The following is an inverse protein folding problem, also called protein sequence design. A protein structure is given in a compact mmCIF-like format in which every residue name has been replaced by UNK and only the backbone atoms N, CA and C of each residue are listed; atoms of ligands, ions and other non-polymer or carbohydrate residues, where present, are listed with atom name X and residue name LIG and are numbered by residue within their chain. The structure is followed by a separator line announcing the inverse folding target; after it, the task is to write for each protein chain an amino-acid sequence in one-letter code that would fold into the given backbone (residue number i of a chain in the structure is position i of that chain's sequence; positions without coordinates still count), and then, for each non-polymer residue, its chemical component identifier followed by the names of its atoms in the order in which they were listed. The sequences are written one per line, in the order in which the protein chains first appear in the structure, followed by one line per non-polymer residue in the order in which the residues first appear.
data_IF_946987863260
#
_entry.id   IF_946987863260
#
_cell.length_a   1.000
_cell.length_b   1.000
_cell.length_c   1.000
_cell.angle_alpha   90.00
_cell.angle_beta   90.00
_cell.angle_gamma   90.00
#
_symmetry.space_group_name_H-M   'P 1'
#
loop_
_entity.id
_entity.type
_entity.pdbx_description
1 polymer ?
#
# COMPACT_ATOMS: atom_id res chain seq x y z
N UNK A 1 8.45 -10.44 19.68
CA UNK A 1 7.96 -8.83 18.91
C UNK A 1 8.38 -8.22 20.00
N UNK A 2 9.21 -6.79 19.44
CA UNK A 2 9.07 -5.26 20.30
C UNK A 2 7.67 -4.76 20.82
N UNK A 3 7.21 -3.99 21.88
CA UNK A 3 6.04 -3.28 22.06
C UNK A 3 6.22 -2.18 21.09
N UNK A 4 5.11 -1.87 20.58
CA UNK A 4 5.16 -0.88 19.65
C UNK A 4 5.25 0.54 20.97
N UNK A 5 5.96 1.47 20.25
CA UNK A 5 5.78 2.56 20.44
C UNK A 5 4.79 3.52 20.49
N UNK A 6 3.98 3.84 21.76
CA UNK A 6 2.60 4.70 21.42
C UNK A 6 2.56 6.28 21.30
N UNK A 7 3.98 6.47 22.16
CA UNK A 7 4.53 7.96 22.93
C UNK A 7 4.39 8.50 21.23
N UNK A 8 4.85 8.77 20.39
CA UNK A 8 4.60 9.60 19.10
C UNK A 8 3.43 9.11 18.08
N UNK A 9 2.75 9.82 17.25
CA UNK A 9 1.86 9.74 16.46
C UNK A 9 2.36 9.29 15.18
N UNK A 10 3.68 9.53 15.36
CA UNK A 10 4.83 8.96 13.90
C UNK A 10 4.02 7.23 13.96
N UNK A 11 4.27 6.68 14.84
CA UNK A 11 3.53 4.93 14.70
C UNK A 11 2.83 4.75 14.07
N UNK A 12 1.51 5.71 13.91
CA UNK A 12 -0.01 5.38 13.49
C UNK A 12 -0.02 5.90 11.82
N UNK A 13 1.59 6.33 11.59
CA UNK A 13 1.42 6.69 10.23
C UNK A 13 2.23 5.75 9.16
N UNK A 14 2.68 4.74 9.68
CA UNK A 14 3.57 3.72 9.45
C UNK A 14 3.27 2.31 9.94
N UNK A 15 2.05 2.00 9.93
CA UNK A 15 1.61 0.60 10.25
C UNK A 15 1.89 -0.47 9.16
N UNK A 16 2.30 -0.06 8.05
CA UNK A 16 2.48 -0.58 6.85
C UNK A 16 3.39 -0.26 6.22
N UNK A 17 4.49 -0.86 6.61
CA UNK A 17 6.12 -0.79 5.86
C UNK A 17 6.20 -0.23 4.82
N UNK A 18 5.72 -0.95 3.01
CA UNK A 18 5.47 -0.71 2.00
C UNK A 18 4.63 0.39 1.71
N UNK A 19 3.59 0.56 2.09
CA UNK A 19 2.67 1.69 2.01
C UNK A 19 3.64 2.91 2.52
N UNK A 20 3.80 2.77 3.45
CA UNK A 20 4.86 4.49 4.07
C UNK A 20 5.85 4.85 3.37
N UNK A 21 6.70 3.62 2.72
CA UNK A 21 7.30 3.68 1.94
C UNK A 21 7.37 4.41 0.53
N UNK A 22 6.30 3.88 -0.14
CA UNK A 22 5.61 4.40 -1.45
C UNK A 22 5.13 5.77 -1.76
N UNK A 23 6.31 6.30 -2.61
CA UNK A 23 5.93 7.61 -2.48
C UNK A 23 5.11 8.63 -3.28
N UNK A 24 3.92 8.01 -3.80
CA UNK A 24 2.41 7.46 -4.39
C UNK A 24 1.39 6.99 -3.42
N UNK A 25 1.85 6.70 -1.68
CA UNK A 25 1.04 6.49 -1.16
C UNK A 25 -0.15 5.08 -1.61
N UNK A 26 0.12 4.71 -2.59
CA UNK A 26 -0.47 3.96 -2.65
C UNK A 26 -1.50 2.45 -2.13
N UNK A 27 -2.33 2.57 -1.78
CA UNK A 27 -2.76 1.10 -0.99
C UNK A 27 -2.41 -0.11 -1.08
N UNK A 28 -1.24 -0.52 -0.76
CA UNK A 28 -0.33 -2.04 -1.06
C UNK A 28 -0.97 -2.85 -0.47
N UNK A 29 -1.91 -2.93 0.77
CA UNK A 29 -2.16 -4.04 1.14
C UNK A 29 -3.23 -4.57 0.39
N UNK A 30 -4.22 -3.23 -0.03
CA UNK A 30 -5.65 -4.01 -0.90
C UNK A 30 -5.24 -4.41 -1.63
N UNK A 31 -4.70 -3.65 -2.92
CA UNK A 31 -4.15 -4.04 -4.12
C UNK A 31 -3.77 -5.61 -4.07
N UNK A 32 -2.78 -5.80 -3.26
CA UNK A 32 -2.85 -7.05 -3.51
C UNK A 32 -3.25 -8.16 -3.00
N UNK A 33 -4.44 -8.01 -2.01
CA UNK A 33 -5.24 -8.71 -1.45
C UNK A 33 -6.13 -9.24 -2.59
N UNK A 34 -6.65 -8.09 -3.25
CA UNK A 34 -7.33 -8.43 -4.57
C UNK A 34 -6.87 -9.07 -5.76
N UNK A 35 -5.39 -9.27 -5.64
CA UNK A 35 -4.70 -9.86 -6.34
C UNK A 35 -4.53 -11.47 -5.95
N UNK A 36 -4.20 -11.56 -4.62
CA UNK A 36 -4.84 -12.70 -3.87
C UNK A 36 -6.22 -13.31 -4.12
N UNK A 37 -7.41 -12.64 -4.57
CA UNK A 37 -8.84 -13.10 -4.78
C UNK A 37 -8.32 -13.66 -6.15
N UNK A 38 -7.91 -13.28 -7.09
CA UNK A 38 -8.10 -12.98 -8.65
C UNK A 38 -8.74 -11.89 -9.34
N UNK A 39 -8.65 -10.64 -8.32
CA UNK A 39 -10.02 -9.53 -9.08
C UNK A 39 -8.61 -8.64 -9.32
N UNK A 40 -7.67 -9.18 -10.67
CA UNK A 40 -7.14 -8.30 -11.06
C UNK A 40 -7.25 -7.22 -11.95
N UNK A 41 -8.58 -6.68 -12.52
CA UNK A 41 -9.17 -5.71 -13.13
C UNK A 41 -9.12 -4.41 -12.10
N UNK A 42 -9.66 -5.13 -10.58
CA UNK A 42 -9.93 -4.22 -9.48
C UNK A 42 -9.09 -3.74 -8.70
N UNK A 43 -7.90 -4.51 -8.54
CA UNK A 43 -5.74 -4.32 -8.30
C UNK A 43 -5.78 -3.31 -9.04
N UNK A 44 -6.35 -3.90 -10.14
CA UNK A 44 -5.19 -2.62 -11.39
C UNK A 44 -5.96 -0.76 -11.20
N UNK A 45 -7.17 -0.81 -10.88
CA UNK A 45 -7.76 0.19 -10.98
C UNK A 45 -8.08 0.81 -9.57
N UNK A 46 -8.02 0.10 -8.43
CA UNK A 46 -6.92 0.75 -7.28
C UNK A 46 -5.77 1.20 -7.22
N UNK A 47 -4.90 0.50 -7.49
CA UNK A 47 -3.33 0.60 -7.99
C UNK A 47 -3.63 2.42 -8.41
N UNK A 48 -3.88 2.33 -9.70
CA UNK A 48 -4.41 3.52 -10.47
C UNK A 48 -4.31 4.68 -9.55
N UNK A 49 -5.45 4.58 -8.90
CA UNK A 49 -6.43 6.34 -7.80
C UNK A 49 -4.98 6.42 -7.44
N UNK A 50 -4.15 6.34 -6.65
CA UNK A 50 -2.62 6.79 -6.48
C UNK A 50 -1.51 6.79 -7.15
N UNK A 51 -1.38 5.79 -8.47
CA UNK A 51 0.07 5.48 -9.23
C UNK A 51 -0.69 6.12 -10.46
N UNK A 52 -0.69 7.12 -11.00
CA UNK A 52 -1.17 7.33 -12.41
C UNK A 52 -0.28 6.21 -13.44
N UNK A 53 0.55 5.65 -13.50
CA UNK A 53 1.37 4.54 -14.17
C UNK A 53 1.97 3.08 -13.83
N UNK A 54 0.83 2.53 -13.40
CA UNK A 54 0.95 1.50 -12.58
C UNK A 54 1.98 0.62 -13.11
N UNK A 55 1.81 0.52 -14.33
CA UNK A 55 2.86 -0.60 -15.43
C UNK A 55 4.02 -0.08 -15.53
N UNK A 56 4.67 1.23 -14.91
CA UNK A 56 5.68 1.61 -15.43
C UNK A 56 6.41 1.99 -14.06
N UNK A 57 5.71 1.78 -12.94
CA UNK A 57 5.89 2.07 -11.42
C UNK A 57 6.43 0.98 -11.18
N UNK A 58 5.81 -0.12 -11.71
CA UNK A 58 6.00 -1.49 -10.28
C UNK A 58 6.46 -2.44 -11.61
N UNK A 59 7.39 -2.43 -12.32
CA UNK A 59 8.15 -3.35 -13.05
C UNK A 59 9.80 -3.13 -12.17
#
# INVERSE_FOLDING_TARGET
MRPTDVGTPLHYHKVVDCQYACPAHTNVPEYLRLIAQGEYSESYLLNRESNVFPGILGR
#
